data_IF_438162510452
#
_entry.id   IF_438162510452
#
_cell.length_a   1.000
_cell.length_b   1.000
_cell.length_c   1.000
_cell.angle_alpha   90.00
_cell.angle_beta   90.00
_cell.angle_gamma   90.00
#
_symmetry.space_group_name_H-M   'P 1'
#
loop_
_entity.id
_entity.type
_entity.pdbx_description
1 polymer ?
2 non-polymer ?
3 non-polymer ?
4 water ?
#
# COMPACT_ATOMS: atom_id res chain seq x y z
N UNK A 1 -9.66 -3.90 21.93
CA UNK A 1 -9.76 -2.43 21.89
C UNK A 1 -9.81 -1.94 20.45
N UNK A 2 -9.50 -0.66 20.25
CA UNK A 2 -9.56 -0.15 18.89
C UNK A 2 -8.46 -0.87 18.07
N UNK A 3 -8.48 -0.58 16.81
CA UNK A 3 -7.35 -0.99 15.91
C UNK A 3 -6.41 0.16 16.04
N UNK A 4 -5.10 -0.14 16.03
CA UNK A 4 -4.12 0.90 16.05
C UNK A 4 -3.58 1.25 14.63
N UNK A 5 -3.40 2.53 14.43
CA UNK A 5 -3.00 3.08 13.12
C UNK A 5 -1.93 4.10 13.24
N UNK A 6 -1.10 4.20 12.23
CA UNK A 6 -0.05 5.27 12.12
C UNK A 6 -0.18 5.97 10.80
N UNK A 7 0.03 7.26 10.75
CA UNK A 7 0.12 8.03 9.53
C UNK A 7 1.52 7.87 8.94
N UNK A 8 1.60 7.68 7.63
CA UNK A 8 2.88 7.51 6.96
C UNK A 8 2.87 7.84 5.47
N UNK A 9 4.00 8.04 4.88
CA UNK A 9 4.20 8.01 3.44
C UNK A 9 5.07 6.84 3.04
N UNK A 10 5.00 6.45 1.76
CA UNK A 10 5.84 5.42 1.19
C UNK A 10 6.60 6.02 0.03
N UNK A 11 7.85 5.59 -0.15
CA UNK A 11 8.58 5.84 -1.40
C UNK A 11 9.17 4.53 -1.88
N UNK A 12 9.24 4.35 -3.20
CA UNK A 12 9.82 3.14 -3.84
C UNK A 12 11.35 3.24 -3.73
N UNK A 13 11.98 2.13 -4.05
CA UNK A 13 13.44 2.05 -3.78
C UNK A 13 14.19 2.90 -4.79
N UNK A 14 13.52 3.38 -5.83
CA UNK A 14 14.13 4.40 -6.72
C UNK A 14 13.83 5.74 -6.22
N UNK A 15 13.19 5.94 -5.06
CA UNK A 15 12.88 7.13 -4.34
C UNK A 15 11.74 7.88 -5.05
N UNK A 16 10.86 7.20 -5.75
CA UNK A 16 9.63 7.84 -6.27
C UNK A 16 8.53 7.88 -5.19
N UNK A 17 7.83 9.00 -5.10
CA UNK A 17 6.75 9.29 -4.21
C UNK A 17 5.42 8.87 -4.91
N UNK A 18 4.40 8.65 -4.05
CA UNK A 18 3.07 8.22 -4.56
C UNK A 18 2.07 9.36 -4.44
N UNK A 19 1.32 9.56 -5.52
CA UNK A 19 0.30 10.65 -5.61
C UNK A 19 -0.99 10.04 -6.16
N UNK A 20 -2.11 10.73 -5.96
CA UNK A 20 -3.39 10.35 -6.62
C UNK A 20 -3.33 10.51 -8.15
N UNK A 21 -4.03 9.64 -8.87
CA UNK A 21 -4.15 9.67 -10.34
C UNK A 21 -5.63 9.50 -10.60
N UNK A 22 -6.38 10.55 -10.38
CA UNK A 22 -7.85 10.37 -10.50
C UNK A 22 -8.31 9.70 -9.23
N UNK A 23 -9.62 9.38 -9.10
CA UNK A 23 -10.13 9.07 -7.75
C UNK A 23 -9.79 7.71 -7.14
N UNK A 24 -9.49 6.78 -8.00
CA UNK A 24 -9.28 5.38 -7.58
C UNK A 24 -7.90 4.80 -8.14
N UNK A 25 -7.05 5.71 -8.34
CA UNK A 25 -5.70 5.14 -8.75
C UNK A 25 -4.63 5.98 -8.11
N UNK A 26 -3.47 5.33 -7.90
CA UNK A 26 -2.25 6.03 -7.43
C UNK A 26 -1.21 5.88 -8.56
N UNK A 27 -0.34 6.91 -8.62
CA UNK A 27 0.82 6.83 -9.53
C UNK A 27 2.09 7.21 -8.75
N UNK A 28 3.28 6.84 -9.32
CA UNK A 28 4.54 7.11 -8.68
C UNK A 28 5.41 8.03 -9.58
N UNK A 29 5.93 9.01 -8.98
CA UNK A 29 6.83 9.96 -9.70
C UNK A 29 7.84 10.49 -8.71
N UNK A 30 8.91 10.96 -9.40
CA UNK A 30 9.94 11.70 -8.72
C UNK A 30 9.49 13.07 -8.24
N UNK A 31 9.60 13.36 -6.97
CA UNK A 31 9.03 14.55 -6.32
C UNK A 31 10.01 15.09 -5.37
N UNK A 32 10.14 16.46 -5.26
CA UNK A 32 10.98 17.08 -4.30
C UNK A 32 10.47 18.55 -4.21
N UNK A 33 10.62 19.10 -3.05
CA UNK A 33 10.29 20.54 -2.85
C UNK A 33 8.82 20.76 -2.58
N UNK A 34 8.30 21.87 -3.14
CA UNK A 34 6.88 22.26 -2.87
C UNK A 34 5.98 21.11 -3.32
N UNK A 35 6.34 20.39 -4.37
CA UNK A 35 5.43 19.38 -4.96
C UNK A 35 5.27 18.20 -3.96
N UNK A 36 5.96 18.19 -2.81
CA UNK A 36 5.94 16.96 -1.95
C UNK A 36 4.61 16.98 -1.17
N UNK A 37 3.92 18.11 -1.09
CA UNK A 37 2.55 18.20 -0.50
C UNK A 37 1.59 17.33 -1.32
N UNK A 38 1.83 17.00 -2.58
CA UNK A 38 0.93 16.22 -3.42
C UNK A 38 1.01 14.73 -2.97
N UNK A 39 1.98 14.36 -2.20
CA UNK A 39 2.12 12.90 -1.92
C UNK A 39 0.94 12.42 -1.07
N UNK A 40 0.58 11.16 -1.22
CA UNK A 40 -0.45 10.49 -0.45
C UNK A 40 0.05 10.16 0.93
N UNK A 41 -0.73 10.54 1.92
CA UNK A 41 -0.54 10.08 3.28
C UNK A 41 -1.44 8.92 3.59
N UNK A 42 -0.86 7.86 4.02
CA UNK A 42 -1.55 6.67 4.42
C UNK A 42 -1.90 6.61 5.89
N UNK A 43 -2.99 6.00 6.25
CA UNK A 43 -3.20 5.51 7.62
C UNK A 43 -3.00 4.02 7.57
N UNK A 44 -1.91 3.52 8.13
CA UNK A 44 -1.50 2.09 8.14
C UNK A 44 -2.10 1.51 9.39
N UNK A 45 -3.05 0.62 9.27
CA UNK A 45 -3.69 -0.07 10.43
C UNK A 45 -2.99 -1.41 10.62
N UNK A 46 -2.82 -1.82 11.89
CA UNK A 46 -2.17 -3.08 12.25
C UNK A 46 -3.26 -4.10 12.54
N UNK A 47 -3.54 -5.00 11.66
CA UNK A 47 -4.76 -5.75 11.60
C UNK A 47 -4.58 -7.21 11.98
N UNK A 48 -5.70 -7.89 12.14
CA UNK A 48 -5.64 -9.37 12.40
C UNK A 48 -5.11 -10.15 11.21
N UNK A 49 -4.27 -11.13 11.52
CA UNK A 49 -3.74 -11.99 10.47
C UNK A 49 -2.48 -12.77 10.96
N UNK A 50 -2.04 -13.73 10.19
CA UNK A 50 -0.78 -14.49 10.45
C UNK A 50 0.42 -13.53 10.54
N UNK A 51 1.28 -13.63 11.55
CA UNK A 51 2.32 -12.66 11.84
C UNK A 51 3.62 -13.39 12.23
N UNK A 52 4.75 -12.82 11.89
CA UNK A 52 6.10 -13.28 12.35
C UNK A 52 6.99 -12.06 12.58
N UNK A 53 8.22 -12.27 13.04
CA UNK A 53 9.04 -11.08 13.36
C UNK A 53 9.02 -10.11 12.20
N UNK A 54 9.20 -10.63 10.99
CA UNK A 54 9.51 -9.73 9.86
C UNK A 54 8.29 -9.58 8.92
N UNK A 55 7.12 -10.16 9.26
CA UNK A 55 5.88 -10.24 8.42
C UNK A 55 4.64 -9.77 9.21
N UNK A 56 4.20 -8.52 8.99
CA UNK A 56 3.22 -7.85 9.93
C UNK A 56 2.01 -7.50 9.06
N UNK A 57 0.81 -7.96 9.37
CA UNK A 57 -0.36 -7.73 8.49
C UNK A 57 -0.86 -6.35 8.77
N UNK A 58 -1.04 -5.59 7.64
CA UNK A 58 -1.55 -4.17 7.71
C UNK A 58 -2.68 -3.98 6.68
N UNK A 59 -3.41 -2.90 6.93
CA UNK A 59 -4.25 -2.35 5.88
C UNK A 59 -3.67 -0.97 5.60
N UNK A 60 -3.86 -0.53 4.36
CA UNK A 60 -3.41 0.81 3.86
C UNK A 60 -4.60 1.62 3.45
N UNK A 61 -5.08 2.45 4.33
CA UNK A 61 -6.09 3.44 4.03
C UNK A 61 -5.55 4.79 3.69
N UNK A 62 -6.20 5.64 2.96
CA UNK A 62 -5.79 7.00 2.70
C UNK A 62 -6.18 7.82 3.92
N UNK A 63 -5.30 8.69 4.41
CA UNK A 63 -5.64 9.49 5.61
C UNK A 63 -6.91 10.32 5.44
N UNK A 64 -7.75 10.08 6.42
CA UNK A 64 -9.08 10.72 6.66
C UNK A 64 -9.93 10.58 5.40
N UNK A 65 -9.77 9.44 4.70
CA UNK A 65 -10.68 9.10 3.55
C UNK A 65 -11.16 7.69 3.81
N UNK A 66 -12.37 7.35 3.37
CA UNK A 66 -12.91 5.99 3.47
C UNK A 66 -12.51 5.26 2.18
N UNK A 67 -11.21 5.14 1.99
CA UNK A 67 -10.60 4.51 0.81
C UNK A 67 -9.41 3.63 1.25
N UNK A 68 -9.38 2.41 0.79
CA UNK A 68 -8.35 1.44 1.17
C UNK A 68 -7.78 0.86 -0.10
N UNK A 69 -6.49 0.58 -0.08
CA UNK A 69 -5.97 -0.34 -1.12
C UNK A 69 -6.55 -1.74 -0.90
N UNK A 70 -6.79 -2.41 -2.01
CA UNK A 70 -7.64 -3.63 -2.10
C UNK A 70 -7.13 -4.53 -3.22
N UNK A 71 -7.01 -5.84 -2.97
CA UNK A 71 -6.54 -6.79 -3.98
C UNK A 71 -7.74 -7.69 -4.36
N UNK A 72 -8.06 -7.61 -5.63
CA UNK A 72 -9.23 -8.36 -6.16
C UNK A 72 -8.80 -8.94 -7.53
N UNK A 73 -9.59 -9.99 -7.91
CA UNK A 73 -9.41 -10.44 -9.28
C UNK A 73 -10.13 -9.49 -10.20
N UNK A 74 -9.43 -9.13 -11.29
CA UNK A 74 -10.06 -8.28 -12.30
C UNK A 74 -9.70 -8.89 -13.64
N UNK A 75 -10.73 -8.86 -14.52
CA UNK A 75 -10.70 -9.51 -15.86
C UNK A 75 -9.69 -10.66 -15.63
N UNK A 76 -9.96 -11.45 -14.60
CA UNK A 76 -9.20 -12.69 -14.24
C UNK A 76 -7.75 -12.58 -13.74
N UNK A 77 -7.29 -11.53 -13.10
CA UNK A 77 -5.88 -11.39 -12.61
C UNK A 77 -5.92 -10.73 -11.18
N UNK A 78 -4.98 -11.06 -10.25
CA UNK A 78 -4.81 -10.30 -8.99
C UNK A 78 -4.52 -8.84 -9.46
N UNK A 79 -5.33 -7.87 -9.04
CA UNK A 79 -5.04 -6.46 -9.30
C UNK A 79 -5.21 -5.65 -7.99
N UNK A 80 -4.62 -4.47 -8.07
CA UNK A 80 -4.65 -3.46 -6.98
C UNK A 80 -5.74 -2.47 -7.32
N UNK A 81 -6.64 -2.19 -6.41
CA UNK A 81 -7.68 -1.17 -6.57
C UNK A 81 -7.76 -0.29 -5.33
N UNK A 82 -8.30 0.90 -5.46
CA UNK A 82 -8.74 1.73 -4.31
C UNK A 82 -10.14 1.41 -4.10
N UNK A 83 -10.60 1.09 -2.95
CA UNK A 83 -11.97 0.65 -2.70
C UNK A 83 -12.56 1.53 -1.61
N UNK A 84 -13.78 2.04 -1.85
CA UNK A 84 -14.59 2.77 -0.83
C UNK A 84 -15.12 1.80 0.23
N UNK A 85 -15.32 2.34 1.44
CA UNK A 85 -15.93 1.59 2.52
C UNK A 85 -16.95 2.48 3.27
N UNK A 86 -17.71 1.87 4.16
CA UNK A 86 -18.62 2.66 5.04
C UNK A 86 -17.78 3.32 6.10
N UNK A 87 -17.68 4.66 6.18
CA UNK A 87 -16.78 5.30 7.13
C UNK A 87 -17.12 5.09 8.62
N UNK A 88 -18.30 4.59 8.94
CA UNK A 88 -18.60 4.34 10.37
C UNK A 88 -18.09 2.94 10.78
N UNK A 89 -17.60 2.12 9.85
CA UNK A 89 -17.24 0.73 10.20
C UNK A 89 -15.72 0.50 10.12
N UNK A 90 -14.97 1.45 9.57
CA UNK A 90 -13.51 1.32 9.24
C UNK A 90 -12.73 2.44 9.90
N UNK A 91 -11.45 2.24 10.24
CA UNK A 91 -10.79 0.96 10.07
C UNK A 91 -11.31 0.05 11.19
N UNK A 92 -11.01 -1.23 11.05
CA UNK A 92 -11.31 -2.27 12.06
C UNK A 92 -10.18 -3.27 12.17
N UNK A 93 -10.06 -3.89 13.34
CA UNK A 93 -8.98 -4.88 13.55
C UNK A 93 -9.15 -6.00 12.52
N UNK A 94 -10.36 -6.57 12.39
CA UNK A 94 -10.58 -7.70 11.50
C UNK A 94 -10.97 -7.16 10.11
N UNK A 95 -9.97 -6.69 9.38
CA UNK A 95 -10.20 -6.19 8.00
C UNK A 95 -10.37 -7.39 7.12
N UNK A 96 -11.25 -7.36 6.12
CA UNK A 96 -11.44 -8.40 5.12
C UNK A 96 -10.15 -8.65 4.36
N UNK A 97 -9.96 -9.87 3.88
CA UNK A 97 -8.68 -10.31 3.35
C UNK A 97 -8.20 -9.50 2.19
N UNK A 98 -9.03 -9.02 1.31
CA UNK A 98 -8.64 -8.27 0.13
C UNK A 98 -7.91 -6.96 0.56
N UNK A 99 -8.09 -6.48 1.80
CA UNK A 99 -7.48 -5.20 2.28
C UNK A 99 -6.15 -5.45 2.98
N UNK A 100 -5.75 -6.76 3.19
CA UNK A 100 -4.63 -7.06 4.06
C UNK A 100 -3.40 -7.29 3.18
N UNK A 101 -2.32 -6.60 3.64
CA UNK A 101 -0.95 -6.73 3.11
C UNK A 101 -0.06 -7.28 4.22
N UNK A 102 0.82 -8.17 3.84
CA UNK A 102 1.94 -8.53 4.72
C UNK A 102 3.10 -7.57 4.46
N UNK A 103 3.35 -6.77 5.45
CA UNK A 103 4.45 -5.79 5.42
C UNK A 103 5.71 -6.58 5.88
N UNK A 104 6.59 -6.79 4.96
CA UNK A 104 7.82 -7.67 5.11
C UNK A 104 9.04 -6.79 5.14
N UNK A 105 9.90 -6.94 6.11
CA UNK A 105 11.14 -6.18 6.25
C UNK A 105 12.21 -7.01 5.58
N UNK A 106 12.82 -6.53 4.53
CA UNK A 106 14.00 -7.27 3.94
C UNK A 106 15.06 -6.21 3.56
N UNK A 107 16.27 -6.38 4.13
CA UNK A 107 17.50 -5.64 3.74
C UNK A 107 17.16 -4.15 3.80
N UNK A 108 16.61 -3.78 4.91
CA UNK A 108 16.43 -2.37 5.31
C UNK A 108 15.40 -1.71 4.41
N UNK A 109 14.60 -2.53 3.71
CA UNK A 109 13.43 -1.98 3.00
C UNK A 109 12.17 -2.77 3.36
N UNK A 110 11.04 -2.32 2.79
CA UNK A 110 9.74 -3.02 3.02
C UNK A 110 9.14 -3.50 1.73
N UNK A 111 8.50 -4.64 1.77
CA UNK A 111 7.69 -5.13 0.66
C UNK A 111 6.29 -5.35 1.19
N UNK A 112 5.28 -5.13 0.39
CA UNK A 112 3.90 -5.32 0.81
C UNK A 112 3.28 -6.38 -0.11
N UNK A 113 3.25 -7.58 0.47
CA UNK A 113 2.65 -8.74 -0.24
C UNK A 113 1.13 -8.82 0.00
N UNK A 114 0.35 -9.06 -1.01
CA UNK A 114 -1.08 -9.33 -0.80
C UNK A 114 -1.33 -10.54 0.10
N UNK A 115 -2.05 -10.43 1.20
CA UNK A 115 -2.38 -11.59 2.05
C UNK A 115 -3.27 -12.45 1.17
N UNK A 116 -4.17 -11.94 0.41
CA UNK A 116 -5.16 -12.72 -0.43
C UNK A 116 -4.39 -13.44 -1.51
N UNK A 117 -3.39 -12.85 -2.18
CA UNK A 117 -2.75 -13.47 -3.33
C UNK A 117 -1.26 -13.58 -3.00
N UNK A 118 -0.79 -14.74 -2.47
CA UNK A 118 0.60 -14.92 -2.11
C UNK A 118 1.45 -14.65 -3.33
N UNK A 119 2.59 -13.99 -3.03
CA UNK A 119 3.62 -13.62 -3.93
C UNK A 119 3.30 -12.60 -4.99
N UNK A 120 2.23 -11.84 -4.73
CA UNK A 120 1.86 -10.64 -5.51
C UNK A 120 2.09 -9.45 -4.54
N UNK A 121 2.72 -8.43 -5.08
CA UNK A 121 3.28 -7.25 -4.33
C UNK A 121 2.81 -5.96 -4.89
N UNK A 122 2.64 -5.00 -3.98
CA UNK A 122 2.55 -3.59 -4.40
C UNK A 122 3.83 -3.25 -5.20
N UNK A 123 3.62 -2.75 -6.38
CA UNK A 123 4.72 -2.51 -7.34
C UNK A 123 4.62 -1.12 -7.96
N UNK A 124 5.78 -0.62 -8.41
CA UNK A 124 5.81 0.51 -9.29
C UNK A 124 6.62 0.17 -10.55
N UNK A 125 6.41 0.98 -11.59
CA UNK A 125 7.25 0.90 -12.81
C UNK A 125 8.48 1.77 -12.64
N UNK A 126 9.54 1.49 -13.43
CA UNK A 126 10.69 2.41 -13.52
C UNK A 126 10.33 3.78 -14.14
N UNK A 127 9.47 3.82 -15.14
CA UNK A 127 9.00 5.06 -15.74
C UNK A 127 8.30 5.94 -14.71
N UNK A 128 8.29 7.21 -14.97
CA UNK A 128 7.57 8.23 -14.17
C UNK A 128 6.12 8.26 -14.58
N UNK A 129 5.22 8.55 -13.61
CA UNK A 129 3.81 8.83 -13.82
C UNK A 129 3.03 7.66 -14.29
N UNK A 130 3.34 6.41 -13.84
CA UNK A 130 2.59 5.19 -14.22
C UNK A 130 1.90 4.67 -12.93
N UNK A 131 0.88 3.88 -13.09
CA UNK A 131 0.09 3.41 -11.95
C UNK A 131 0.96 2.58 -11.01
N UNK A 132 0.54 2.66 -9.78
CA UNK A 132 0.92 1.64 -8.76
C UNK A 132 0.05 0.44 -9.03
N UNK A 133 0.59 -0.74 -8.94
CA UNK A 133 -0.12 -1.93 -9.37
C UNK A 133 0.27 -3.06 -8.52
N UNK A 134 -0.47 -4.17 -8.66
CA UNK A 134 -0.17 -5.44 -7.98
C UNK A 134 0.57 -6.35 -8.95
N UNK A 135 1.83 -6.63 -8.61
CA UNK A 135 2.83 -7.26 -9.48
C UNK A 135 3.33 -8.58 -8.93
N UNK A 136 3.23 -9.61 -9.80
CA UNK A 136 3.56 -11.01 -9.49
C UNK A 136 5.04 -11.30 -9.75
N UNK A 137 5.86 -10.26 -9.97
CA UNK A 137 7.31 -10.46 -10.24
C UNK A 137 8.21 -9.63 -9.33
N UNK A 138 9.14 -10.30 -8.63
CA UNK A 138 10.28 -9.62 -7.92
C UNK A 138 11.60 -9.90 -8.66
N UNK A 139 12.50 -8.90 -8.65
CA UNK A 139 13.86 -8.94 -9.24
C UNK A 139 13.88 -8.63 -10.74
N UNK A 140 12.78 -8.12 -11.31
CA UNK A 140 12.66 -7.74 -12.73
C UNK A 140 12.59 -6.22 -12.89
N UNK A 141 11.91 -5.73 -13.93
CA UNK A 141 11.72 -4.27 -14.20
C UNK A 141 10.83 -3.68 -13.09
N UNK A 142 9.88 -4.46 -12.58
CA UNK A 142 8.91 -3.98 -11.56
C UNK A 142 9.61 -3.77 -10.22
N UNK A 143 9.35 -2.64 -9.58
CA UNK A 143 9.97 -2.28 -8.29
C UNK A 143 9.02 -2.65 -7.14
N UNK A 144 9.47 -3.43 -6.16
CA UNK A 144 8.60 -4.02 -5.12
C UNK A 144 9.10 -3.64 -3.75
N UNK A 145 10.14 -2.82 -3.58
CA UNK A 145 10.70 -2.44 -2.29
C UNK A 145 10.44 -0.97 -2.03
N UNK A 146 10.19 -0.63 -0.81
CA UNK A 146 9.84 0.70 -0.39
C UNK A 146 10.50 1.07 0.90
N UNK A 147 10.54 2.37 1.24
CA UNK A 147 10.78 2.91 2.53
C UNK A 147 9.58 3.62 3.07
N UNK A 148 9.44 3.68 4.39
CA UNK A 148 8.29 4.35 5.03
C UNK A 148 8.86 5.59 5.74
N UNK A 149 8.09 6.66 5.70
CA UNK A 149 8.34 7.92 6.53
C UNK A 149 7.19 8.07 7.43
N UNK A 150 7.34 8.32 8.70
CA UNK A 150 6.29 8.40 9.74
C UNK A 150 5.96 9.91 9.80
N UNK A 151 4.67 10.22 9.70
CA UNK A 151 4.08 11.58 9.57
C UNK A 151 3.38 11.88 10.96
N UNK A 152 3.29 13.16 11.37
CA UNK A 152 2.42 13.61 12.50
C UNK A 152 0.93 13.35 12.19
X LIG B 1 -12.25 -2.69 16.25
X LIG B 1 -13.60 -2.49 16.73
X LIG B 1 -11.40 -3.19 17.36
X LIG B 1 -12.30 -3.65 15.17
X LIG B 1 -11.73 -1.42 15.78
X LIG C 1 -17.53 -7.80 2.33
X LIG C 1 -17.00 -6.43 2.63
X LIG C 1 -18.27 -8.28 3.49
X LIG C 1 -18.33 -7.75 1.14
X LIG C 1 -16.45 -8.80 2.16
X LIG D 1 -1.08 14.41 1.24
X LIG D 1 1.90 15.52 2.92
X LIG D 1 0.84 15.88 1.82
X LIG D 1 -0.53 15.30 2.06
X LIG D 1 -2.24 13.93 1.85
X LIG D 1 -4.07 12.52 2.33
X LIG D 1 -2.43 14.64 3.05
X LIG D 1 -4.29 13.29 3.50
X LIG D 1 -3.46 14.33 3.86
X LIG D 1 -3.05 12.85 1.49
X LIG D 1 -1.27 15.54 3.17
#
# INVERSE_FOLDING_TARGET
>A
APVRSLNCTLRDSQQKSLVMSGPYELKALHLQGQDMEQQVVFSMSFVQGEESNDKIPVALGLKEKNLYLSCVLKDDKPTLQLESVDPKNYPKKKMEKRFVFNKIEINNKLEFESAQFPNWYISTSQAENMPVFLGGTKGGQDITDFTMQFVSS
>B hetero
1 SO4 S O1 O2 O3 O4
>C hetero
1 SO4 S O1 O2 O3 O4
>D hetero
1 T91 N1 C5 C6 C7 C8 C10 C13 C11 C12 C9 N2
#
